data_IF_270177343124
#
_entry.id   IF_270177343124
#
_cell.length_a   1.000
_cell.length_b   1.000
_cell.length_c   1.000
_cell.angle_alpha   90.00
_cell.angle_beta   90.00
_cell.angle_gamma   90.00
#
_symmetry.space_group_name_H-M   'P 1'
#
loop_
_entity.id
_entity.type
_entity.pdbx_description
1 polymer ?
#
# COMPACT_ATOMS: atom_id res chain seq x y z
N UNK A 1 56.35 10.19 -38.67
CA UNK A 1 55.20 10.51 -39.22
C UNK A 1 54.30 9.28 -38.78
N UNK A 2 54.50 8.43 -38.60
CA UNK A 2 53.20 7.38 -38.05
C UNK A 2 53.51 6.78 -37.04
N UNK A 3 54.51 7.19 -35.91
CA UNK A 3 53.87 7.08 -34.66
C UNK A 3 52.87 8.09 -33.94
N UNK A 4 52.78 9.58 -34.67
CA UNK A 4 51.80 10.32 -34.03
C UNK A 4 50.31 10.19 -34.28
N UNK A 5 50.78 9.41 -35.61
CA UNK A 5 48.45 9.22 -35.57
C UNK A 5 48.18 8.07 -35.09
N UNK A 6 49.67 7.13 -34.04
CA UNK A 6 48.51 5.85 -33.50
C UNK A 6 48.41 6.35 -31.84
N UNK A 7 49.29 7.41 -31.74
CA UNK A 7 48.95 8.05 -30.63
C UNK A 7 47.58 9.01 -30.73
N UNK A 8 47.11 9.31 -31.25
CA UNK A 8 45.52 10.12 -31.62
C UNK A 8 44.58 9.02 -31.74
N UNK A 9 44.84 7.94 -32.48
CA UNK A 9 43.96 6.96 -32.10
C UNK A 9 43.96 6.48 -31.04
N UNK A 10 44.85 6.34 -30.65
CA UNK A 10 44.48 5.49 -29.17
C UNK A 10 44.11 6.77 -27.60
N UNK A 11 44.18 7.76 -28.11
CA UNK A 11 43.49 9.08 -27.43
C UNK A 11 42.60 9.21 -27.79
N UNK A 12 41.96 9.01 -29.12
CA UNK A 12 40.19 8.95 -29.24
C UNK A 12 39.34 7.97 -28.77
N UNK A 13 40.28 6.71 -28.82
CA UNK A 13 39.69 5.11 -28.05
C UNK A 13 39.33 5.85 -26.65
N UNK A 14 40.22 6.40 -25.69
CA UNK A 14 40.15 6.32 -24.27
C UNK A 14 39.47 7.43 -24.37
N UNK A 15 38.64 8.12 -25.37
CA UNK A 15 37.60 9.23 -24.74
C UNK A 15 36.39 8.59 -25.13
N UNK A 16 36.16 7.42 -25.59
CA UNK A 16 35.07 6.77 -25.71
C UNK A 16 34.39 5.88 -24.95
N UNK A 17 35.20 5.51 -23.76
CA UNK A 17 34.92 4.73 -22.88
C UNK A 17 34.30 4.94 -21.57
N UNK A 18 33.81 6.56 -21.62
CA UNK A 18 33.79 7.05 -20.63
C UNK A 18 32.07 7.13 -20.20
N UNK A 19 31.70 7.06 -21.37
CA UNK A 19 30.16 7.47 -21.75
C UNK A 19 29.08 6.58 -20.96
N UNK A 20 29.17 5.22 -19.92
CA UNK A 20 28.51 4.49 -19.41
C UNK A 20 27.85 5.42 -17.55
N UNK A 21 26.56 4.95 -17.03
CA UNK A 21 26.29 5.41 -15.62
C UNK A 21 27.34 4.98 -14.91
N UNK A 22 27.50 5.26 -13.84
CA UNK A 22 28.62 5.12 -12.64
C UNK A 22 27.56 3.80 -12.16
N UNK A 23 28.51 3.01 -11.72
CA UNK A 23 27.93 1.96 -11.07
C UNK A 23 26.67 1.74 -9.76
N UNK A 24 27.00 2.57 -9.65
CA UNK A 24 26.26 2.88 -8.06
C UNK A 24 24.91 3.57 -8.50
N UNK A 25 24.47 4.21 -9.48
CA UNK A 25 23.64 5.11 -10.21
C UNK A 25 23.18 4.59 -11.15
N UNK A 26 21.41 4.76 -11.18
CA UNK A 26 20.51 4.43 -12.22
C UNK A 26 20.35 5.67 -12.67
N UNK A 27 19.74 5.70 -14.42
CA UNK A 27 19.45 6.80 -14.62
C UNK A 27 18.43 6.57 -16.11
N UNK A 28 17.19 7.42 -15.82
CA UNK A 28 16.58 7.87 -16.39
C UNK A 28 16.63 8.16 -17.65
N UNK A 29 16.23 8.23 -19.34
CA UNK A 29 16.31 8.96 -20.22
C UNK A 29 14.71 8.99 -20.56
N UNK A 30 13.78 9.85 -20.94
CA UNK A 30 12.53 9.84 -21.49
C UNK A 30 12.68 11.04 -22.81
N UNK A 31 11.43 10.71 -23.38
CA UNK A 31 11.01 11.14 -25.01
C UNK A 31 9.53 11.10 -24.21
N UNK A 32 8.35 11.81 -24.66
CA UNK A 32 7.48 12.06 -24.68
C UNK A 32 7.07 12.97 -25.45
N UNK A 33 6.27 12.47 -26.48
CA UNK A 33 5.61 13.49 -27.74
C UNK A 33 4.25 13.77 -27.35
N UNK A 34 4.11 15.15 -27.34
CA UNK A 34 3.03 15.96 -27.36
C UNK A 34 2.66 16.53 -26.11
N UNK A 35 4.52 16.68 -26.02
CA UNK A 35 4.62 17.42 -24.27
C UNK A 35 5.81 18.21 -24.72
N UNK A 36 6.05 19.20 -24.82
CA UNK A 36 7.54 20.11 -24.82
C UNK A 36 7.73 20.40 -23.30
N UNK A 37 6.92 20.61 -22.34
CA UNK A 37 7.11 21.28 -21.23
C UNK A 37 6.17 20.66 -20.08
N UNK A 38 7.02 20.25 -19.04
CA UNK A 38 5.94 20.02 -17.94
C UNK A 38 7.00 19.49 -16.92
N UNK A 39 6.41 19.04 -15.48
CA UNK A 39 6.88 18.18 -14.31
C UNK A 39 6.08 17.32 -14.13
N UNK A 40 6.84 16.24 -13.54
CA UNK A 40 6.32 14.82 -12.67
C UNK A 40 7.46 14.70 -11.54
N UNK A 41 6.53 14.01 -10.84
CA UNK A 41 7.52 13.24 -9.75
C UNK A 41 7.74 12.11 -9.81
N UNK A 42 8.89 11.61 -8.89
CA UNK A 42 9.55 10.18 -8.92
C UNK A 42 9.48 10.10 -7.05
N UNK A 43 9.17 9.21 -7.27
CA UNK A 43 8.76 8.44 -5.44
C UNK A 43 9.84 6.66 -5.88
N UNK A 44 10.16 6.36 -4.55
CA UNK A 44 10.60 5.13 -4.25
C UNK A 44 9.46 4.05 -3.35
N UNK A 45 9.03 2.70 -3.84
CA UNK A 45 8.25 2.13 -3.11
C UNK A 45 9.12 1.54 -1.79
N UNK A 46 10.04 1.36 -1.25
CA UNK A 46 11.27 0.97 -0.57
C UNK A 46 11.84 1.98 0.09
N UNK A 47 11.73 3.26 -0.13
CA UNK A 47 12.52 4.15 0.37
C UNK A 47 14.40 4.58 -0.12
N UNK A 48 14.44 4.21 -1.35
CA UNK A 48 15.23 4.18 -1.79
C UNK A 48 15.26 5.65 -2.32
N UNK A 49 14.42 6.35 -2.62
CA UNK A 49 14.42 8.36 -2.57
C UNK A 49 13.67 8.72 -1.27
N UNK A 50 14.25 9.87 -0.61
CA UNK A 50 13.83 10.40 0.76
C UNK A 50 12.98 11.20 -0.03
N UNK A 51 11.49 10.74 0.11
CA UNK A 51 10.17 11.72 -0.28
C UNK A 51 9.96 11.89 -1.40
N UNK A 52 9.91 12.78 -2.30
CA UNK A 52 9.28 13.11 -3.46
C UNK A 52 10.35 13.40 -4.90
N UNK A 53 10.88 13.50 -5.80
CA UNK A 53 11.77 14.41 -6.74
C UNK A 53 10.80 14.86 -7.75
N UNK A 54 11.30 15.78 -8.08
CA UNK A 54 10.77 16.51 -9.02
C UNK A 54 11.70 16.64 -10.65
N UNK A 55 10.89 15.82 -11.57
CA UNK A 55 11.71 16.15 -13.03
C UNK A 55 10.90 16.84 -13.65
N UNK A 56 12.08 17.69 -14.31
CA UNK A 56 11.58 18.45 -15.29
C UNK A 56 11.61 18.10 -16.62
N UNK A 57 10.21 18.19 -18.04
CA UNK A 57 10.48 17.62 -18.90
C UNK A 57 10.85 19.26 -19.87
N UNK A 58 11.97 19.31 -20.56
CA UNK A 58 12.16 20.01 -21.84
C UNK A 58 12.06 19.96 -22.79
N UNK A 59 11.51 20.45 -24.01
CA UNK A 59 11.58 20.29 -25.63
C UNK A 59 11.28 18.73 -25.52
N UNK A 60 10.46 18.37 -24.67
CA UNK A 60 9.66 16.21 -24.56
C UNK A 60 11.03 15.43 -24.40
N UNK A 61 11.53 16.34 -23.71
CA UNK A 61 12.87 15.12 -22.89
C UNK A 61 12.97 15.45 -21.45
N UNK A 62 13.50 14.61 -20.59
CA UNK A 62 14.29 14.55 -19.63
C UNK A 62 15.37 13.68 -19.53
N UNK A 63 15.96 13.74 -18.45
CA UNK A 63 16.49 12.84 -17.57
C UNK A 63 16.76 13.10 -16.30
N UNK A 64 16.65 11.63 -15.54
CA UNK A 64 16.81 11.42 -14.05
C UNK A 64 17.57 10.68 -13.59
N UNK A 65 18.17 10.84 -12.82
CA UNK A 65 19.24 10.21 -11.92
C UNK A 65 19.71 9.76 -10.19
N UNK A 66 19.38 8.97 -10.22
CA UNK A 66 19.51 8.71 -8.97
C UNK A 66 20.96 7.80 -8.18
N UNK A 67 21.20 7.83 -6.89
CA UNK A 67 21.81 6.53 -6.29
C UNK A 67 21.15 5.31 -6.02
N UNK A 68 21.47 4.34 -6.70
CA UNK A 68 21.16 3.02 -6.81
C UNK A 68 21.79 2.15 -6.31
N UNK A 69 21.80 1.24 -5.32
CA UNK A 69 23.12 0.46 -4.97
C UNK A 69 22.53 -0.97 -4.74
N UNK A 70 21.26 -1.00 -4.96
CA UNK A 70 20.30 -2.58 -4.99
C UNK A 70 19.00 -2.09 -5.74
N UNK A 71 18.50 -2.94 -6.80
CA UNK A 71 17.41 -2.84 -7.43
C UNK A 71 16.39 -2.23 -6.66
N UNK A 72 15.93 -1.72 -7.52
CA UNK A 72 14.59 -0.76 -6.43
C UNK A 72 13.23 -0.10 -7.62
N UNK A 73 11.98 0.28 -7.16
CA UNK A 73 10.88 0.46 -8.09
C UNK A 73 10.76 2.24 -7.76
N UNK A 74 11.01 2.42 -8.25
CA UNK A 74 10.39 4.04 -8.75
C UNK A 74 9.11 3.83 -9.39
N UNK A 75 8.54 5.10 -9.11
CA UNK A 75 6.83 5.18 -9.34
C UNK A 75 6.99 6.56 -10.17
N UNK A 76 7.19 6.75 -11.13
CA UNK A 76 6.88 7.90 -11.68
C UNK A 76 5.44 8.25 -11.73
N UNK A 77 4.70 9.61 -11.16
CA UNK A 77 3.75 10.27 -11.47
C UNK A 77 3.73 11.32 -12.45
N UNK A 78 3.01 11.42 -12.96
CA UNK A 78 2.15 12.32 -14.13
C UNK A 78 1.45 13.43 -13.92
N UNK A 79 1.17 14.48 -14.45
CA UNK A 79 0.20 15.54 -14.48
C UNK A 79 -1.19 15.29 -13.88
N UNK A 80 -1.48 13.85 -14.89
CA UNK A 80 -2.79 13.00 -14.63
C UNK A 80 -3.27 12.25 -14.01
N UNK A 81 -2.18 12.28 -12.74
CA UNK A 81 -2.63 11.46 -12.16
C UNK A 81 -1.57 9.67 -12.01
N UNK A 82 -1.45 9.60 -13.59
CA UNK A 82 -1.05 8.45 -14.14
C UNK A 82 0.10 8.08 -13.26
N UNK A 83 0.47 6.83 -13.06
CA UNK A 83 1.40 6.41 -12.36
C UNK A 83 2.58 5.27 -13.14
N UNK A 84 3.62 5.46 -13.44
CA UNK A 84 4.76 4.51 -14.38
C UNK A 84 5.40 3.73 -13.59
N UNK A 85 5.66 2.45 -13.11
CA UNK A 85 6.38 2.09 -12.43
C UNK A 85 7.71 1.84 -13.20
N UNK A 86 8.77 1.97 -12.70
CA UNK A 86 10.26 1.73 -13.41
C UNK A 86 10.80 0.98 -12.54
N UNK A 87 11.58 0.50 -13.23
CA UNK A 87 12.60 -0.95 -12.14
C UNK A 87 14.07 -0.66 -12.64
N UNK A 88 14.60 -0.02 -11.42
CA UNK A 88 15.89 0.42 -11.28
C UNK A 88 17.04 -0.18 -10.95
N UNK A 89 18.34 -0.51 -11.74
CA UNK A 89 19.16 -1.42 -11.51
C UNK A 89 20.51 -0.64 -11.00
N UNK A 90 21.30 -0.82 -10.56
CA UNK A 90 22.53 -0.49 -10.68
C UNK A 90 23.27 -0.20 -11.63
N UNK A 91 24.09 0.51 -12.21
CA UNK A 91 24.79 1.19 -13.41
C UNK A 91 24.10 0.79 -14.45
N UNK A 92 22.77 1.07 -14.58
CA UNK A 92 21.60 0.31 -15.77
C UNK A 92 21.64 2.03 -15.80
N UNK A 93 21.03 2.40 -17.31
CA UNK A 93 20.45 3.57 -18.07
C UNK A 93 19.11 2.79 -18.72
N UNK A 94 18.00 3.52 -18.13
CA UNK A 94 16.86 3.38 -19.12
C UNK A 94 16.15 4.04 -20.04
N UNK A 95 15.65 3.41 -21.05
CA UNK A 95 14.87 4.75 -22.45
C UNK A 95 13.26 4.86 -21.86
N UNK A 96 12.90 5.61 -21.52
CA UNK A 96 11.36 5.80 -21.49
C UNK A 96 10.99 6.61 -22.73
N UNK A 97 9.74 6.01 -23.45
CA UNK A 97 9.49 6.72 -24.73
C UNK A 97 8.23 6.48 -24.72
N UNK A 98 7.23 7.55 -25.28
CA UNK A 98 5.75 7.25 -25.76
C UNK A 98 5.64 8.80 -25.87
N UNK A 99 3.57 8.92 -26.14
CA UNK A 99 3.13 9.77 -26.23
C UNK A 99 2.26 10.45 -25.09
N UNK A 100 2.42 11.75 -24.39
CA UNK A 100 1.80 12.28 -23.34
C UNK A 100 -0.21 11.90 -23.45
N UNK A 101 -0.48 11.98 -24.82
CA UNK A 101 -1.88 11.30 -24.93
C UNK A 101 -2.53 10.35 -24.50
N UNK A 102 -1.12 9.20 -24.37
CA UNK A 102 -1.42 8.17 -23.78
C UNK A 102 -0.52 7.42 -23.11
N UNK A 103 -0.14 7.82 -21.83
CA UNK A 103 0.50 7.72 -20.92
C UNK A 103 0.67 6.13 -19.79
N UNK A 104 -0.61 5.26 -20.37
CA UNK A 104 -0.63 3.74 -19.81
C UNK A 104 0.00 2.86 -21.18
N UNK A 105 0.71 3.67 -22.25
CA UNK A 105 1.07 2.99 -23.27
C UNK A 105 2.22 3.44 -23.11
N UNK A 106 3.52 3.86 -22.47
CA UNK A 106 4.70 4.06 -22.23
C UNK A 106 5.46 3.04 -22.41
N UNK A 107 6.73 2.67 -22.99
CA UNK A 107 7.50 1.55 -22.86
C UNK A 107 8.69 2.63 -21.97
N UNK A 108 9.02 1.55 -21.20
CA UNK A 108 10.37 1.64 -20.70
C UNK A 108 11.68 0.29 -21.01
N UNK A 109 12.72 0.61 -21.62
CA UNK A 109 13.88 -0.61 -22.23
C UNK A 109 15.09 -0.34 -21.20
N UNK A 110 16.03 -1.17 -21.57
CA UNK A 110 17.38 -1.15 -21.06
C UNK A 110 17.80 -2.45 -19.66
N UNK A 111 16.16 -2.51 -19.17
CA UNK A 111 16.64 -4.09 -18.33
C UNK A 111 15.70 -5.21 -18.25
N UNK A 112 15.71 -6.25 -17.86
CA UNK A 112 14.97 -7.16 -18.24
C UNK A 112 13.67 -7.28 -17.41
N UNK A 113 13.44 -6.35 -16.11
CA UNK A 113 12.30 -6.34 -15.38
C UNK A 113 11.22 -5.08 -15.99
N UNK A 114 11.96 -4.48 -16.74
CA UNK A 114 10.89 -3.48 -17.40
C UNK A 114 10.65 -4.00 -18.42
N UNK A 115 11.12 -4.74 -19.41
CA UNK A 115 10.64 -5.52 -20.30
C UNK A 115 9.65 -6.67 -20.04
N UNK A 116 9.86 -7.01 -18.47
CA UNK A 116 8.70 -8.11 -18.17
C UNK A 116 7.44 -7.18 -17.96
N UNK A 117 7.89 -5.94 -17.36
CA UNK A 117 6.45 -5.04 -17.01
C UNK A 117 5.87 -4.54 -18.16
N UNK A 118 6.44 -4.38 -19.59
CA UNK A 118 6.16 -3.88 -20.54
C UNK A 118 5.06 -4.69 -20.87
N UNK A 119 5.57 -6.21 -21.31
CA UNK A 119 5.01 -7.31 -22.17
C UNK A 119 3.11 -7.41 -20.98
N UNK A 120 3.73 -7.27 -19.58
CA UNK A 120 2.13 -7.68 -18.67
C UNK A 120 1.72 -6.57 -18.72
N UNK A 121 2.05 -5.28 -19.11
CA UNK A 121 1.01 -4.16 -19.03
C UNK A 121 0.04 -4.38 -20.68
N UNK A 122 0.62 -4.48 -21.87
CA UNK A 122 0.03 -5.24 -23.33
C UNK A 122 -0.68 -6.21 -22.76
N UNK A 123 -0.67 -7.27 -21.99
CA UNK A 123 -1.59 -8.24 -21.94
C UNK A 123 -2.62 -8.03 -20.95
N UNK A 124 -2.36 -6.58 -19.91
CA UNK A 124 -3.98 -6.49 -19.13
C UNK A 124 -4.67 -4.90 -19.92
N UNK A 125 -3.71 -4.50 -21.19
CA UNK A 125 -4.52 -3.27 -21.26
C UNK A 125 -5.35 -3.24 -21.84
N UNK A 126 -6.80 -3.93 -22.44
CA UNK A 126 -7.49 -4.26 -22.85
C UNK A 126 -8.79 -5.05 -21.54
N UNK A 127 -8.02 -5.67 -20.76
CA UNK A 127 -9.06 -6.80 -19.69
C UNK A 127 -9.88 -5.89 -18.81
N UNK A 128 -10.61 -6.84 -18.04
CA UNK A 128 -11.67 -6.08 -16.99
C UNK A 128 -10.89 -6.45 -15.68
N UNK A 129 -10.63 -5.53 -14.48
CA UNK A 129 -9.86 -5.48 -13.43
C UNK A 129 -9.83 -7.45 -12.87
N UNK A 130 -10.67 -7.86 -12.50
CA UNK A 130 -10.64 -9.19 -12.16
C UNK A 130 -9.55 -10.11 -12.94
N UNK A 131 -9.64 -10.06 -14.22
CA UNK A 131 -8.94 -10.27 -15.16
C UNK A 131 -7.55 -10.41 -15.03
N UNK A 132 -7.50 -8.84 -14.83
CA UNK A 132 -5.85 -8.28 -14.58
C UNK A 132 -5.47 -9.14 -13.22
N UNK A 133 -6.08 -8.74 -12.23
CA UNK A 133 -5.42 -9.36 -11.23
C UNK A 133 -5.33 -10.75 -10.99
N UNK A 134 -5.84 -11.77 -11.95
CA UNK A 134 -5.42 -12.83 -11.95
C UNK A 134 -4.79 -13.64 -13.07
N UNK A 135 -4.19 -12.47 -13.62
CA UNK A 135 -3.16 -12.39 -15.40
C UNK A 135 -2.21 -11.93 -14.05
N UNK A 136 -1.95 -11.07 -13.56
CA UNK A 136 -0.96 -10.77 -12.22
C UNK A 136 -0.48 -11.47 -11.57
N UNK A 137 -1.42 -12.39 -10.60
CA UNK A 137 -1.34 -13.84 -9.82
C UNK A 137 -0.52 -14.59 -10.58
N UNK A 138 -0.78 -15.43 -12.12
CA UNK A 138 -0.01 -15.89 -13.07
C UNK A 138 1.53 -15.51 -12.93
N UNK A 139 1.85 -14.43 -13.41
CA UNK A 139 2.53 -13.42 -13.73
C UNK A 139 3.61 -13.51 -12.61
N UNK A 140 3.60 -13.29 -11.25
CA UNK A 140 3.97 -13.36 -9.83
C UNK A 140 4.22 -14.74 -9.98
N UNK A 141 3.25 -15.75 -10.20
CA UNK A 141 3.92 -17.52 -9.79
C UNK A 141 5.02 -17.66 -10.83
N UNK A 142 4.88 -17.15 -12.37
CA UNK A 142 5.86 -17.17 -12.94
C UNK A 142 7.52 -16.63 -13.31
N UNK A 143 7.12 -15.65 -12.22
CA UNK A 143 8.68 -14.64 -11.97
C UNK A 143 8.61 -14.30 -10.21
N UNK A 144 8.66 -14.94 -9.61
CA UNK A 144 8.76 -15.18 -7.93
C UNK A 144 10.15 -14.11 -7.66
N UNK A 145 11.04 -14.26 -8.45
CA UNK A 145 12.11 -13.80 -7.88
C UNK A 145 12.47 -12.25 -8.69
N UNK A 146 11.54 -11.67 -9.43
CA UNK A 146 11.49 -10.35 -10.50
C UNK A 146 10.87 -9.30 -9.42
N UNK A 147 11.87 -8.05 -9.35
CA UNK A 147 10.88 -6.99 -8.12
C UNK A 147 9.79 -6.47 -8.76
N UNK A 148 9.25 -6.63 -10.16
CA UNK A 148 7.82 -6.71 -11.25
C UNK A 148 6.79 -7.64 -10.05
N UNK A 149 6.99 -8.91 -9.76
CA UNK A 149 6.18 -9.64 -8.99
C UNK A 149 5.84 -8.60 -7.04
N UNK A 150 6.54 -7.79 -7.16
CA UNK A 150 6.52 -7.22 -5.80
C UNK A 150 5.71 -5.98 -5.46
N UNK A 151 6.27 -5.26 -7.23
CA UNK A 151 4.90 -4.07 -7.46
C UNK A 151 3.37 -4.55 -7.80
N UNK A 152 3.32 -5.61 -8.54
CA UNK A 152 2.26 -6.40 -8.83
C UNK A 152 1.66 -6.92 -8.11
N UNK A 153 1.68 -7.43 -6.51
CA UNK A 153 1.40 -8.13 -5.29
C UNK A 153 0.83 -6.80 -4.93
N UNK A 154 1.29 -5.51 -5.11
CA UNK A 154 0.98 -4.29 -4.15
C UNK A 154 -0.02 -3.59 -5.06
N UNK A 155 0.30 -3.71 -6.08
CA UNK A 155 -0.73 -2.59 -7.37
C UNK A 155 -2.24 -3.45 -7.10
N UNK A 156 -2.66 -4.88 -7.55
CA UNK A 156 -3.41 -5.68 -7.60
C UNK A 156 -4.11 -6.12 -6.67
N UNK A 157 -3.66 -6.36 -5.22
CA UNK A 157 -3.89 -7.49 -3.96
C UNK A 157 -4.20 -6.12 -2.96
N UNK A 158 -3.58 -5.15 -2.86
CA UNK A 158 -3.26 -4.53 -1.35
C UNK A 158 -3.44 -3.00 -1.75
N UNK A 159 -3.40 -2.02 -2.70
CA UNK A 159 -3.39 -0.97 -3.08
C UNK A 159 -4.77 -0.60 -4.13
N UNK A 160 -5.92 -1.44 -3.59
CA UNK A 160 -7.05 -1.32 -4.08
C UNK A 160 -8.27 -0.94 -3.08
N UNK A 161 -9.69 -0.98 -3.60
CA UNK A 161 -10.76 -0.50 -3.14
C UNK A 161 -11.24 -1.85 -2.09
N UNK A 162 -10.97 -2.81 -2.39
CA UNK A 162 -11.31 -4.06 -1.82
C UNK A 162 -9.68 -4.85 -1.70
N UNK A 163 -8.79 -4.84 -1.06
CA UNK A 163 -7.39 -5.38 -0.83
C UNK A 163 -7.97 -6.81 -0.51
N UNK A 164 -7.02 -7.82 -1.01
CA UNK A 164 -7.12 -9.69 -0.77
C UNK A 164 -5.40 -9.29 0.10
N UNK A 165 -5.61 -9.28 1.66
CA UNK A 165 -4.16 -9.16 2.23
C UNK A 165 -3.96 -10.87 2.25
N UNK A 166 -5.17 -12.17 2.13
CA UNK A 166 -4.70 -13.51 2.21
C UNK A 166 -4.04 -13.69 0.55
N UNK A 167 -4.71 -13.19 -0.02
CA UNK A 167 -4.09 -13.67 -1.69
C UNK A 167 -2.77 -13.21 -1.62
N UNK A 168 -2.54 -11.47 -1.47
CA UNK A 168 -1.41 -10.99 -1.28
C UNK A 168 -0.09 -11.71 -0.09
N UNK A 169 -0.81 -12.04 0.30
CA UNK A 169 0.49 -12.83 1.84
C UNK A 169 0.89 -13.96 1.21
N UNK A 170 -0.31 -15.22 0.64
CA UNK A 170 0.37 -16.09 0.24
C UNK A 170 1.41 -16.09 -1.32
N UNK A 171 1.37 -14.72 -2.55
CA UNK A 171 2.04 -14.64 -3.33
C UNK A 171 3.39 -14.08 -2.89
N UNK A 172 3.63 -13.19 -1.85
CA UNK A 172 5.04 -12.99 -0.71
C UNK A 172 5.87 -13.89 -0.28
N UNK A 173 4.73 -14.60 0.35
CA UNK A 173 5.32 -16.21 0.33
C UNK A 173 5.95 -16.96 -0.10
N UNK A 174 5.41 -16.97 -1.67
CA UNK A 174 5.98 -17.73 -2.80
C UNK A 174 6.96 -16.81 -2.78
N UNK A 175 7.25 -15.93 -3.08
CA UNK A 175 8.27 -14.87 -3.42
C UNK A 175 9.64 -14.92 -2.66
N UNK A 176 9.29 -15.03 -1.30
CA UNK A 176 10.41 -15.01 -0.31
C UNK A 176 11.20 -16.70 -0.29
N UNK A 177 10.31 -17.74 -0.72
CA UNK A 177 11.05 -18.90 -1.20
C UNK A 177 12.76 -18.84 -2.07
N UNK A 178 12.34 -18.49 -3.26
CA UNK A 178 12.95 -17.67 -4.41
C UNK A 178 14.15 -16.98 -4.31
N UNK A 179 14.00 -15.95 -2.65
CA UNK A 179 14.44 -14.77 -2.40
C UNK A 179 14.48 -14.92 -0.72
N UNK A 180 14.88 -15.98 -0.13
CA UNK A 180 15.12 -15.87 1.64
C UNK A 180 15.61 -14.94 2.27
N UNK A 181 16.63 -13.99 1.88
CA UNK A 181 17.31 -13.15 1.79
C UNK A 181 16.87 -11.70 2.29
N UNK A 182 15.72 -11.79 1.04
CA UNK A 182 15.21 -10.22 0.86
C UNK A 182 14.86 -9.52 2.16
N UNK A 183 15.24 -8.97 2.74
CA UNK A 183 14.86 -8.42 4.12
C UNK A 183 13.51 -7.42 4.00
N UNK A 184 13.17 -7.06 3.15
CA UNK A 184 11.81 -6.27 2.66
C UNK A 184 10.72 -7.78 2.46
N UNK A 185 10.89 -8.37 1.37
CA UNK A 185 9.66 -9.57 1.72
C UNK A 185 9.41 -10.19 3.07
N UNK A 186 10.52 -10.51 3.87
CA UNK A 186 10.35 -10.09 4.80
C UNK A 186 9.31 -9.36 6.09
N UNK A 187 9.65 -8.06 6.00
CA UNK A 187 9.29 -7.00 6.50
C UNK A 187 7.31 -7.36 5.91
N UNK A 188 7.66 -7.49 4.79
CA UNK A 188 5.92 -7.30 4.11
C UNK A 188 5.00 -8.55 4.11
N UNK A 189 5.93 -9.21 4.58
CA UNK A 189 5.11 -10.68 4.61
C UNK A 189 4.60 -10.68 6.40
N UNK A 190 5.48 -10.17 6.99
CA UNK A 190 5.07 -10.22 8.58
C UNK A 190 3.93 -9.02 8.81
N UNK A 191 3.87 -7.87 7.84
CA UNK A 191 2.64 -6.93 7.90
C UNK A 191 1.37 -7.66 7.15
N UNK A 192 1.51 -8.29 6.33
CA UNK A 192 0.65 -9.16 5.46
C UNK A 192 -0.14 -10.30 6.37
N UNK A 193 0.57 -11.05 7.26
CA UNK A 193 0.57 -11.73 8.28
C UNK A 193 -0.18 -11.22 9.54
N UNK A 194 -0.07 -9.81 9.75
CA UNK A 194 -0.77 -9.20 10.37
C UNK A 194 -2.26 -8.86 9.85
N UNK A 195 -2.18 -8.25 8.79
CA UNK A 195 -3.31 -7.21 8.25
C UNK A 195 -4.17 -9.05 7.40
N UNK A 196 -4.03 -10.02 7.30
CA UNK A 196 -4.48 -11.42 7.14
C UNK A 196 -5.62 -11.91 8.42
N UNK A 197 -5.26 -11.50 9.40
CA UNK A 197 -6.02 -12.41 10.91
C UNK A 197 -7.36 -12.14 10.33
N UNK A 198 -8.01 -10.65 10.16
CA UNK A 198 -9.51 -10.51 9.50
C UNK A 198 -9.87 -10.70 8.52
N UNK A 199 -10.28 -11.52 8.57
CA UNK A 199 -11.26 -12.02 7.41
C UNK A 199 -12.67 -12.31 6.90
N UNK A 200 -13.31 -11.29 6.01
CA UNK A 200 -14.73 -11.47 5.67
C UNK A 200 -15.24 -12.92 5.78
N UNK A 201 -16.22 -13.24 6.35
CA UNK A 201 -17.29 -14.16 6.60
C UNK A 201 -16.55 -15.69 7.23
N UNK A 202 -15.39 -15.29 7.68
CA UNK A 202 -14.65 -16.33 8.63
C UNK A 202 -15.07 -16.00 10.21
N UNK A 203 -14.62 -16.69 11.29
CA UNK A 203 -14.91 -16.08 12.66
C UNK A 203 -13.73 -15.05 13.24
N UNK A 204 -14.37 -14.24 13.81
CA UNK A 204 -13.58 -13.27 14.66
C UNK A 204 -12.06 -13.74 15.20
N UNK A 205 -11.40 -13.29 15.23
CA UNK A 205 -9.94 -13.78 15.92
C UNK A 205 -10.31 -13.56 17.23
N UNK A 206 -9.43 -14.04 18.15
CA UNK A 206 -9.84 -13.91 19.36
C UNK A 206 -8.91 -13.14 20.21
N UNK A 207 -9.56 -12.45 21.04
CA UNK A 207 -8.86 -10.95 21.34
C UNK A 207 -9.31 -10.97 22.95
N UNK A 208 -8.48 -10.39 23.63
CA UNK A 208 -8.59 -10.28 25.23
C UNK A 208 -7.87 -8.98 25.73
N UNK A 209 -8.45 -7.80 26.14
CA UNK A 209 -8.02 -6.71 26.74
C UNK A 209 -8.86 -5.97 28.19
N UNK A 210 -8.23 -5.29 28.42
CA UNK A 210 -9.04 -4.17 29.49
C UNK A 210 -9.55 -2.90 29.31
N UNK A 211 -11.20 -2.36 29.55
CA UNK A 211 -11.51 -1.38 29.07
C UNK A 211 -11.01 -0.25 29.82
N UNK A 212 -11.44 1.01 29.92
CA UNK A 212 -10.94 2.24 30.43
C UNK A 212 -11.55 2.56 31.82
N UNK A 213 -12.96 1.53 31.80
CA UNK A 213 -13.28 0.92 33.45
C UNK A 213 -12.23 0.45 34.22
N UNK A 214 -11.41 -0.78 33.74
CA UNK A 214 -10.75 -2.00 34.29
C UNK A 214 -11.72 -3.70 34.17
N UNK A 215 -12.73 -3.13 33.06
CA UNK A 215 -13.76 -4.31 32.93
C UNK A 215 -12.96 -5.48 31.52
N UNK A 216 -13.25 -6.53 31.86
CA UNK A 216 -12.69 -7.49 30.45
C UNK A 216 -12.97 -7.43 29.51
N UNK A 217 -12.72 -7.11 28.06
CA UNK A 217 -13.13 -7.52 26.93
C UNK A 217 -12.87 -8.17 26.29
N UNK A 218 -13.43 -8.68 25.37
CA UNK A 218 -13.01 -10.30 24.59
C UNK A 218 -14.30 -10.78 24.07
N UNK A 219 -13.73 -11.47 23.23
CA UNK A 219 -15.11 -12.10 21.98
C UNK A 219 -16.26 -12.43 22.63
N UNK A 220 -16.64 -12.23 23.82
CA UNK A 220 -17.57 -12.99 24.44
C UNK A 220 -18.61 -11.70 24.67
N UNK A 221 -18.00 -10.01 25.08
CA UNK A 221 -18.38 -8.94 24.56
C UNK A 221 -19.08 -8.38 23.72
N UNK A 222 -18.50 -9.09 22.42
CA UNK A 222 -19.27 -9.13 21.03
C UNK A 222 -20.77 -9.92 21.10
N UNK A 223 -20.91 -10.78 22.03
CA UNK A 223 -21.95 -12.21 22.10
C UNK A 223 -22.59 -12.27 20.82
N UNK A 224 -24.12 -12.60 20.36
CA UNK A 224 -24.47 -13.71 19.77
C UNK A 224 -25.09 -12.14 19.15
N UNK A 225 -25.69 -11.97 17.24
CA UNK A 225 -26.09 -11.15 17.00
C UNK A 225 -25.47 -9.98 16.27
N UNK A 226 -25.57 -9.08 16.39
CA UNK A 226 -24.86 -7.63 15.15
C UNK A 226 -23.98 -7.13 16.05
N UNK A 227 -23.15 -6.81 16.36
CA UNK A 227 -21.40 -6.22 16.56
C UNK A 227 -20.79 -5.77 15.67
N UNK A 228 -19.96 -4.66 16.49
CA UNK A 228 -18.98 -3.31 15.69
C UNK A 228 -18.20 -3.33 16.64
N UNK A 229 -17.10 -3.66 16.08
CA UNK A 229 -15.42 -3.08 16.83
C UNK A 229 -15.46 -1.77 16.23
N UNK A 230 -15.27 -0.73 16.64
CA UNK A 230 -14.24 0.50 15.73
C UNK A 230 -13.16 1.10 16.67
N UNK A 231 -12.81 1.76 15.55
CA UNK A 231 -10.73 2.51 16.17
C UNK A 231 -11.54 3.89 15.70
N UNK A 232 -11.30 4.87 16.95
CA UNK A 232 -11.24 6.35 16.81
C UNK A 232 -10.48 6.75 17.58
N UNK A 233 -10.22 8.23 17.55
CA UNK A 233 -9.40 9.57 17.63
C UNK A 233 -10.36 10.55 18.22
N UNK A 234 -10.31 11.05 19.34
CA UNK A 234 -10.75 12.26 19.92
C UNK A 234 -10.76 13.63 18.84
N UNK A 235 -9.36 13.38 18.33
CA UNK A 235 -9.18 15.00 17.46
C UNK A 235 -9.24 14.96 16.31
N UNK A 236 -9.58 13.40 15.56
CA UNK A 236 -10.11 13.01 14.05
C UNK A 236 -11.91 13.03 14.08
N UNK A 237 -12.24 14.29 13.10
CA UNK A 237 -13.28 14.46 12.45
C UNK A 237 -13.77 13.34 12.28
N UNK A 238 -13.50 12.74 11.12
CA UNK A 238 -14.37 11.20 10.64
C UNK A 238 -15.26 10.50 11.81
N UNK A 239 -14.14 10.13 12.71
CA UNK A 239 -13.95 9.42 13.84
C UNK A 239 -15.17 9.94 14.99
N UNK A 240 -15.19 11.48 15.15
CA UNK A 240 -16.02 12.02 16.07
C UNK A 240 -17.72 11.74 15.21
N UNK A 241 -17.59 11.89 13.63
CA UNK A 241 -18.65 11.29 13.42
C UNK A 241 -19.57 9.94 13.44
N UNK A 242 -18.73 9.40 13.07
CA UNK A 242 -18.49 8.01 13.42
C UNK A 242 -18.94 7.22 14.69
N UNK A 243 -18.44 7.78 15.79
CA UNK A 243 -19.15 7.96 17.31
C UNK A 243 -20.65 8.35 17.56
N UNK A 244 -20.76 9.40 16.89
CA UNK A 244 -22.23 10.01 16.68
C UNK A 244 -23.24 9.35 16.02
N UNK A 245 -22.81 8.44 14.83
CA UNK A 245 -23.97 7.81 14.32
C UNK A 245 -23.89 6.28 15.38
N UNK A 246 -22.96 5.92 15.47
CA UNK A 246 -23.11 4.64 16.62
C UNK A 246 -23.80 5.05 17.81
N UNK A 247 -23.92 6.00 18.47
CA UNK A 247 -24.51 6.56 19.78
C UNK A 247 -25.87 6.44 19.09
N UNK A 248 -26.27 7.00 18.06
CA UNK A 248 -27.74 7.09 17.20
C UNK A 248 -28.45 5.58 16.94
N UNK A 249 -27.50 4.29 16.73
CA UNK A 249 -27.64 3.30 16.20
C UNK A 249 -27.98 2.37 17.35
N UNK A 250 -27.14 2.38 18.51
CA UNK A 250 -27.16 2.10 19.40
C UNK A 250 -28.35 2.40 20.22
N UNK A 251 -29.11 3.05 20.41
CA UNK A 251 -30.16 3.94 21.16
C UNK A 251 -31.63 3.72 20.32
N UNK A 252 -31.42 3.37 18.91
CA UNK A 252 -32.45 2.78 18.09
C UNK A 252 -32.71 1.22 18.13
N UNK A 253 -31.18 0.50 18.44
CA UNK A 253 -31.03 -1.21 18.21
C UNK A 253 -31.81 -1.75 19.31
N UNK A 254 -32.24 -1.12 20.47
CA UNK A 254 -32.59 -1.77 21.82
C UNK A 254 -32.28 -2.95 22.01
N UNK A 255 -30.80 -2.66 22.26
CA UNK A 255 -29.98 -3.96 22.72
C UNK A 255 -29.45 -4.98 21.82
N UNK A 256 -30.07 -4.70 20.28
CA UNK A 256 -29.43 -5.58 19.30
C UNK A 256 -28.18 -5.56 18.68
N UNK A 257 -27.86 -4.35 18.91
CA UNK A 257 -26.31 -4.14 18.96
C UNK A 257 -25.74 -4.15 19.83
N UNK A 258 -24.10 -4.51 19.46
CA UNK A 258 -23.40 -4.15 20.55
C UNK A 258 -22.07 -4.02 19.80
N UNK A 259 -21.64 -2.89 20.71
CA UNK A 259 -20.16 -2.11 20.16
C UNK A 259 -19.14 -1.94 21.12
N UNK A 260 -18.06 -2.10 20.98
CA UNK A 260 -16.53 -2.14 21.34
C UNK A 260 -15.74 -1.24 20.72
N UNK A 261 -15.50 -0.04 21.38
CA UNK A 261 -14.63 1.27 20.87
C UNK A 261 -13.28 1.29 21.69
N UNK A 262 -12.12 1.45 19.93
CA UNK A 262 -10.81 1.43 20.41
C UNK A 262 -10.45 2.75 19.94
N UNK A 263 -9.96 4.04 21.56
CA UNK A 263 -9.70 4.74 21.39
C UNK A 263 -7.80 4.80 21.23
N UNK A 264 -7.20 5.37 20.16
CA UNK A 264 -5.49 5.52 19.86
C UNK A 264 -5.75 6.90 20.72
N UNK A 265 -5.94 7.63 21.45
CA UNK A 265 -5.70 8.68 22.18
C UNK A 265 -4.53 8.19 23.23
N UNK A 266 -3.51 9.29 23.49
CA UNK A 266 -2.68 8.74 23.83
C UNK A 266 -2.59 9.09 25.55
N UNK A 267 -3.53 9.03 26.13
CA UNK A 267 -3.80 9.12 27.41
C UNK A 267 -4.96 8.61 27.91
N UNK A 268 -5.35 7.66 28.56
CA UNK A 268 -6.46 6.77 29.23
C UNK A 268 -7.15 7.04 30.11
N UNK A 269 -6.58 8.30 30.75
CA UNK A 269 -7.41 8.79 32.10
C UNK A 269 -8.53 9.71 31.68
N UNK A 270 -8.04 10.42 30.59
CA UNK A 270 -8.28 11.66 29.46
C UNK A 270 -9.39 11.05 28.71
N UNK A 271 -9.18 9.57 27.91
CA UNK A 271 -10.06 9.13 27.41
C UNK A 271 -11.37 8.79 27.91
N UNK A 272 -11.30 8.25 29.28
CA UNK A 272 -12.11 7.69 30.37
C UNK A 272 -13.32 9.12 30.77
N UNK A 273 -12.80 9.77 31.10
CA UNK A 273 -13.50 11.65 31.13
C UNK A 273 -14.27 11.48 29.87
N UNK A 274 -13.52 11.34 28.99
CA UNK A 274 -14.16 12.04 27.94
C UNK A 274 -15.18 10.71 27.20
N UNK A 275 -14.94 9.34 27.43
CA UNK A 275 -15.98 8.52 27.60
C UNK A 275 -17.62 8.42 28.63
N UNK A 276 -17.63 9.05 29.58
CA UNK A 276 -18.16 9.21 30.41
C UNK A 276 -19.10 11.36 29.65
N UNK A 277 -18.21 11.74 29.89
CA UNK A 277 -18.68 13.27 29.25
C UNK A 277 -20.14 12.85 27.97
N UNK A 278 -19.18 11.60 26.92
CA UNK A 278 -20.17 11.87 25.70
C UNK A 278 -21.02 10.51 25.84
N UNK A 279 -21.41 10.32 26.85
CA UNK A 279 -22.37 9.49 27.22
C UNK A 279 -22.13 8.02 26.84
N UNK A 280 -21.25 7.15 26.27
CA UNK A 280 -20.57 6.28 25.89
C UNK A 280 -21.28 4.76 26.80
N UNK A 281 -21.99 4.21 26.11
CA UNK A 281 -22.40 3.32 27.47
C UNK A 281 -22.06 1.61 26.82
N UNK A 282 -20.91 1.57 26.00
CA UNK A 282 -20.35 0.50 25.60
C UNK A 282 -18.87 0.67 25.95
N UNK A 283 -17.96 -1.10 26.20
CA UNK A 283 -16.99 -0.84 26.68
C UNK A 283 -15.90 0.26 25.60
N UNK A 284 -15.39 0.80 25.97
CA UNK A 284 -14.18 1.51 25.73
C UNK A 284 -12.78 1.52 25.85
N UNK A 285 -11.67 0.57 25.17
CA UNK A 285 -10.16 0.49 25.35
C UNK A 285 -9.44 1.79 24.67
N UNK A 286 -8.38 1.76 25.90
CA UNK A 286 -7.59 3.26 25.73
C UNK A 286 -5.98 2.58 26.23
N UNK A 287 -5.18 1.92 25.37
CA UNK A 287 -3.88 1.74 26.27
C UNK A 287 -3.07 2.65 25.86
N UNK A 288 -2.86 3.98 25.45
CA UNK A 288 -2.36 4.89 25.19
C UNK A 288 -1.25 4.51 24.10
N UNK A 289 -1.09 3.23 23.31
CA UNK A 289 -0.33 3.20 22.27
C UNK A 289 -0.76 3.49 21.00
N UNK A 290 -1.73 4.28 21.30
CA UNK A 290 -1.93 4.75 19.80
C UNK A 290 -2.51 3.22 18.70
N UNK A 291 -1.64 2.73 18.01
CA UNK A 291 -1.74 2.71 16.75
C UNK A 291 -0.94 1.32 16.74
N UNK A 292 -0.33 1.80 17.32
CA UNK A 292 1.18 0.38 18.33
C UNK A 292 0.02 -0.56 19.16
N UNK A 293 -1.29 -0.68 18.98
CA UNK A 293 -1.35 -1.29 20.58
C UNK A 293 -1.65 -2.69 19.79
N UNK A 294 -0.89 -4.08 20.67
CA UNK A 294 -1.08 -5.37 19.96
C UNK A 294 -2.51 -5.56 19.83
N UNK A 295 -3.29 -5.52 20.66
CA UNK A 295 -4.80 -6.01 19.96
C UNK A 295 -5.45 -5.30 19.15
N UNK A 296 -5.10 -3.98 18.07
CA UNK A 296 -5.03 -3.27 17.35
C UNK A 296 -4.32 -4.61 15.80
N UNK A 297 -3.27 -4.48 16.34
CA UNK A 297 -2.44 -5.66 15.61
C UNK A 297 -3.09 -6.63 15.14
N UNK A 298 -3.74 -7.28 16.22
CA UNK A 298 -4.47 -8.87 16.06
C UNK A 298 -5.57 -8.94 15.59
N UNK A 299 -6.09 -7.79 15.37
CA UNK A 299 -7.62 -7.29 14.63
C UNK A 299 -7.40 -7.00 13.75
N UNK A 300 -6.08 -6.57 13.31
CA UNK A 300 -5.51 -6.02 11.71
C UNK A 300 -7.13 -4.60 11.52
N UNK A 301 -6.35 -4.06 12.50
CA UNK A 301 -7.21 -2.52 12.76
C UNK A 301 -5.65 -1.30 12.61
N UNK A 302 -5.45 -0.72 11.30
CA UNK A 302 -4.31 0.00 11.87
C UNK A 302 -4.71 1.51 10.78
N UNK A 303 -6.26 2.07 10.57
CA UNK A 303 -6.72 3.07 10.26
C UNK A 303 -7.79 4.33 11.35
N UNK A 304 -7.82 5.43 10.91
CA UNK A 304 -9.13 6.34 11.75
C UNK A 304 -9.89 7.00 10.87
N UNK A 305 -10.47 6.72 11.26
CA UNK A 305 -11.25 5.61 11.83
C UNK A 305 -11.28 4.35 11.21
N UNK A 306 -11.04 3.21 11.97
CA UNK A 306 -11.43 1.71 11.24
C UNK A 306 -12.55 1.18 11.56
N UNK A 307 -13.10 -0.32 11.15
CA UNK A 307 -13.63 -0.88 11.87
C UNK A 307 -14.36 -1.92 11.53
N UNK A 308 -14.46 -3.22 11.96
CA UNK A 308 -15.17 -4.59 11.96
C UNK A 308 -16.30 -4.82 12.20
N UNK A 309 -17.39 -4.64 11.42
CA UNK A 309 -18.39 -5.37 11.54
C UNK A 309 -18.56 -6.89 11.54
N UNK A 310 -19.52 -7.52 12.99
CA UNK A 310 -19.59 -8.59 13.03
C UNK A 310 -20.72 -9.28 13.13
N UNK A 311 -21.49 -10.26 12.56
CA UNK A 311 -22.57 -11.18 12.82
C UNK A 311 -23.04 -12.45 13.39
N UNK A 312 -22.76 -12.72 14.63
CA UNK A 312 -22.73 -14.26 15.56
C UNK A 312 -21.59 -14.70 15.41
N UNK A 313 -20.68 -13.74 15.46
CA UNK A 313 -19.03 -13.81 16.28
C UNK A 313 -18.67 -14.35 14.36
N UNK A 314 -19.01 -13.89 13.32
CA UNK A 314 -18.75 -13.75 12.44
C UNK A 314 -17.98 -12.29 11.31
N UNK A 315 -17.30 -12.42 10.88
CA UNK A 315 -16.80 -11.12 10.25
C UNK A 315 -17.50 -10.93 9.02
N UNK A 316 -18.58 -9.93 8.92
CA UNK A 316 -19.52 -9.33 8.00
C UNK A 316 -18.85 -8.55 6.97
N UNK A 317 -17.86 -7.36 7.55
CA UNK A 317 -17.44 -6.42 6.86
C UNK A 317 -16.50 -6.22 7.67
N UNK A 318 -15.71 -5.27 6.99
CA UNK A 318 -14.40 -4.64 7.86
C UNK A 318 -13.39 -3.20 6.83
N UNK A 319 -13.52 -2.47 7.72
CA UNK A 319 -12.78 -0.54 7.12
C UNK A 319 -13.79 -0.13 6.35
N UNK A 320 -15.25 -0.29 6.31
CA UNK A 320 -16.15 0.66 5.73
C UNK A 320 -16.07 2.14 6.15
N UNK A 321 -16.29 2.85 5.44
CA UNK A 321 -16.09 4.05 5.73
C UNK A 321 -17.53 4.60 6.23
N UNK A 322 -18.00 5.66 7.29
CA UNK A 322 -18.92 5.92 8.45
C UNK A 322 -19.88 5.86 7.77
N UNK A 323 -20.32 6.70 6.22
CA UNK A 323 -22.03 6.36 5.97
C UNK A 323 -22.28 5.21 5.71
N UNK A 324 -21.01 4.08 5.41
CA UNK A 324 -21.20 2.88 4.22
C UNK A 324 -21.56 1.97 6.13
N UNK A 325 -20.87 2.20 6.90
CA UNK A 325 -20.98 1.36 7.92
C UNK A 325 -22.05 1.50 8.89
N UNK A 326 -22.90 3.19 8.66
CA UNK A 326 -24.39 3.05 9.29
C UNK A 326 -25.28 2.51 8.11
N UNK A 327 -25.45 2.35 6.84
CA UNK A 327 -26.01 2.30 6.21
C UNK A 327 -26.05 0.50 6.42
N UNK A 328 -25.27 -0.16 6.47
CA UNK A 328 -25.04 -1.59 6.60
C UNK A 328 -25.34 -2.11 7.72
N UNK A 329 -25.15 -1.40 8.82
CA UNK A 329 -26.06 -1.90 10.47
C UNK A 329 -27.46 -1.80 10.66
N UNK A 330 -27.76 -0.44 9.78
CA UNK A 330 -29.37 0.12 9.45
C UNK A 330 -29.84 -1.22 8.89
N UNK A 331 -29.28 -1.88 7.78
CA UNK A 331 -30.22 -2.88 7.34
C UNK A 331 -30.04 -4.07 7.96
N UNK A 332 -29.22 -4.28 9.10
CA UNK A 332 -28.98 -5.60 9.60
C UNK A 332 -29.83 -5.73 11.08
N UNK A 333 -30.23 -4.63 11.35
CA UNK A 333 -30.57 -4.50 12.56
C UNK A 333 -32.67 -4.42 12.32
#
# INVERSE_FOLDING_TARGET
MITRKIYYFILLTLVLAGCGTASDRFRVEGRLLHMDQGEFYVYSLNGAINGIDTVRLQNGRFTYEMSCQAPTTLVMVFPNFSEQPIFAEPGKTVQMEGDASHLKQLTVKGTDDNKLMNTFREQVATVAPPRAAALAEQFIKDHPASVVSAYLVRRYFIATATPDYARALRLVSLMRREQPKNGTLVSYEQQLKSLSKVIVGKPMPKFSTTDVTGQRVDNSTLGRGLAVINVYATWNYDSQRQMADLRQLMHRAGGKLRVVSFSIDPNPRQCRALALRDTITWPTVCDGRLLDSPVLHGLSLYDIPDNILIQNGRVVAKGLRSDELKQRIERML
#
